data_IF_524420259020
#
_entry.id   IF_524420259020
#
_cell.length_a   1.000
_cell.length_b   1.000
_cell.length_c   1.000
_cell.angle_alpha   90.00
_cell.angle_beta   90.00
_cell.angle_gamma   90.00
#
_symmetry.space_group_name_H-M   'P 1'
#
loop_
_entity.id
_entity.type
_entity.pdbx_description
1 polymer ?
#
# COMPACT_ATOMS: atom_id res chain seq x y z
N UNK A 1 15.20 23.97 -23.23
CA UNK A 1 14.43 24.18 -24.28
C UNK A 1 14.94 23.19 -25.51
N UNK A 2 13.63 22.84 -26.05
CA UNK A 2 13.71 22.32 -27.37
C UNK A 2 13.42 23.02 -28.78
N UNK A 3 14.19 23.17 -29.69
CA UNK A 3 13.88 24.07 -31.07
C UNK A 3 13.49 22.20 -31.64
N UNK A 4 11.94 22.40 -32.22
CA UNK A 4 11.79 21.67 -33.19
C UNK A 4 11.19 22.60 -34.23
N UNK A 5 12.20 22.38 -35.81
CA UNK A 5 12.21 23.54 -36.68
C UNK A 5 11.64 24.87 -36.56
N UNK A 6 10.49 25.25 -36.83
CA UNK A 6 10.44 26.93 -36.59
C UNK A 6 10.12 27.00 -34.99
N UNK A 7 9.45 25.88 -34.70
CA UNK A 7 8.83 26.10 -33.76
C UNK A 7 9.41 25.75 -31.85
N UNK A 8 9.87 27.05 -31.15
CA UNK A 8 10.28 26.50 -29.56
C UNK A 8 9.59 25.99 -28.93
N UNK A 9 9.80 24.90 -28.33
CA UNK A 9 9.00 24.60 -26.98
C UNK A 9 9.11 25.11 -26.16
N UNK A 10 8.80 25.74 -25.10
CA UNK A 10 8.42 26.19 -24.19
C UNK A 10 7.93 25.70 -23.19
N UNK A 11 8.38 25.07 -21.37
CA UNK A 11 7.81 24.22 -20.75
C UNK A 11 6.65 25.79 -20.32
N UNK A 12 5.61 25.20 -20.24
CA UNK A 12 4.38 25.47 -19.62
C UNK A 12 4.83 25.44 -17.84
N UNK A 13 5.33 26.31 -16.99
CA UNK A 13 5.37 26.46 -16.03
C UNK A 13 4.11 26.34 -15.21
N UNK A 14 3.02 27.09 -15.67
CA UNK A 14 1.97 27.15 -14.95
C UNK A 14 0.89 26.55 -15.93
N UNK A 15 0.26 25.73 -15.73
CA UNK A 15 -0.82 25.01 -17.12
C UNK A 15 -2.18 25.35 -16.28
N UNK A 16 -2.92 26.03 -17.24
CA UNK A 16 -4.26 26.27 -16.72
C UNK A 16 -5.19 25.44 -16.69
N UNK A 17 -6.28 25.56 -15.21
CA UNK A 17 -7.02 24.43 -14.90
C UNK A 17 -8.01 23.63 -16.25
N UNK A 18 -8.39 24.85 -17.16
CA UNK A 18 -8.84 24.09 -18.25
C UNK A 18 -7.81 22.82 -19.01
N UNK A 19 -6.95 23.47 -19.16
CA UNK A 19 -5.34 22.54 -20.18
C UNK A 19 -5.40 21.33 -19.22
N UNK A 20 -5.55 21.19 -17.46
CA UNK A 20 -5.24 20.32 -16.76
C UNK A 20 -6.08 19.17 -16.97
N UNK A 21 -7.42 19.71 -16.68
CA UNK A 21 -8.64 19.05 -16.90
C UNK A 21 -8.40 18.40 -18.26
N UNK A 22 -8.30 18.73 -19.51
CA UNK A 22 -8.50 18.40 -20.89
C UNK A 22 -7.33 17.43 -21.16
N UNK A 23 -6.20 17.58 -20.53
CA UNK A 23 -5.19 16.61 -20.65
C UNK A 23 -5.18 15.60 -20.33
N UNK A 24 -5.97 15.37 -18.61
CA UNK A 24 -6.37 13.93 -17.79
C UNK A 24 -7.55 13.13 -18.52
N UNK A 25 -8.58 14.08 -19.01
CA UNK A 25 -9.85 13.42 -19.99
C UNK A 25 -9.17 12.93 -20.91
N UNK A 26 -8.73 13.30 -21.56
CA UNK A 26 -8.06 13.22 -22.92
C UNK A 26 -7.08 11.88 -22.88
N UNK A 27 -6.41 11.94 -21.48
CA UNK A 27 -5.28 10.63 -21.16
C UNK A 27 -6.10 9.82 -21.30
N UNK A 28 -7.37 9.63 -19.83
CA UNK A 28 -8.30 8.39 -19.38
C UNK A 28 -9.27 7.75 -21.17
N UNK A 29 -9.39 9.07 -21.58
CA UNK A 29 -9.87 8.42 -23.47
C UNK A 29 -8.80 7.65 -24.05
N UNK A 30 -8.27 8.09 -23.81
CA UNK A 30 -6.89 7.02 -24.77
C UNK A 30 -6.65 6.01 -24.46
N UNK A 31 -7.16 5.79 -22.80
CA UNK A 31 -6.53 4.72 -21.91
C UNK A 31 -7.15 3.82 -22.26
N UNK A 32 -9.05 4.20 -21.99
CA UNK A 32 -9.79 3.69 -22.65
C UNK A 32 -10.04 3.23 -24.04
N UNK A 33 -9.79 3.56 -24.94
CA UNK A 33 -9.45 3.33 -26.57
C UNK A 33 -8.57 2.25 -26.76
N UNK A 34 -7.16 2.39 -26.02
CA UNK A 34 -5.97 1.18 -25.96
C UNK A 34 -7.26 0.11 -25.81
N UNK A 35 -7.33 0.19 -24.24
CA UNK A 35 -8.14 -1.22 -23.38
C UNK A 35 -9.58 -1.34 -24.50
N UNK A 36 -9.90 -0.64 -25.12
CA UNK A 36 -10.46 -1.09 -26.17
C UNK A 36 -10.55 -2.18 -27.09
N UNK A 37 -9.09 -1.65 -27.83
CA UNK A 37 -8.32 -2.25 -28.62
C UNK A 37 -8.26 -3.87 -28.12
N UNK A 38 -7.81 -4.20 -27.18
CA UNK A 38 -7.48 -5.23 -26.07
C UNK A 38 -8.66 -5.88 -26.43
N UNK A 39 -9.85 -5.89 -25.90
CA UNK A 39 -10.99 -5.84 -25.89
C UNK A 39 -11.74 -6.63 -27.14
N UNK A 40 -11.53 -6.20 -28.55
CA UNK A 40 -11.77 -5.97 -29.44
C UNK A 40 -10.80 -6.95 -30.32
N UNK A 41 -9.58 -7.45 -30.06
CA UNK A 41 -8.39 -8.22 -29.80
C UNK A 41 -9.22 -9.73 -28.99
N UNK A 42 -9.40 -9.81 -28.22
CA UNK A 42 -10.71 -11.16 -28.18
C UNK A 42 -11.92 -11.37 -28.51
N UNK A 43 -12.53 -10.46 -29.63
CA UNK A 43 -13.55 -10.74 -30.24
C UNK A 43 -14.59 -9.99 -29.24
N UNK A 44 -13.97 -9.60 -28.33
CA UNK A 44 -15.26 -8.81 -27.14
C UNK A 44 -15.97 -7.57 -27.67
N UNK A 45 -17.07 -7.29 -27.90
CA UNK A 45 -17.70 -6.05 -28.07
C UNK A 45 -17.55 -4.81 -26.55
N UNK A 46 -15.91 -4.00 -26.82
CA UNK A 46 -15.95 -2.84 -25.84
C UNK A 46 -16.81 -2.10 -25.20
N UNK A 47 -18.09 -1.28 -25.46
CA UNK A 47 -19.20 -1.14 -25.01
C UNK A 47 -19.40 -1.92 -24.13
N UNK A 48 -19.89 -3.25 -24.42
CA UNK A 48 -20.37 -4.52 -23.40
C UNK A 48 -19.25 -4.95 -22.19
N UNK A 49 -18.28 -4.84 -22.52
CA UNK A 49 -17.43 -4.75 -21.84
C UNK A 49 -17.23 -3.96 -20.16
N UNK A 50 -17.03 -2.26 -20.92
CA UNK A 50 -16.91 -1.47 -20.07
C UNK A 50 -18.72 -1.57 -19.95
N UNK A 51 -19.31 -1.50 -19.99
CA UNK A 51 -20.98 -1.32 -19.03
C UNK A 51 -21.26 -2.71 -18.35
N UNK A 52 -20.75 -3.86 -18.53
CA UNK A 52 -20.49 -4.66 -17.39
C UNK A 52 -19.71 -4.60 -16.17
N UNK A 53 -18.58 -3.80 -16.62
CA UNK A 53 -17.66 -3.39 -15.36
C UNK A 53 -18.45 -2.20 -14.70
N UNK A 54 -18.61 -1.49 -15.11
CA UNK A 54 -19.63 -0.54 -14.77
C UNK A 54 -21.01 -1.22 -13.91
N UNK A 55 -21.46 -2.05 -14.25
CA UNK A 55 -22.45 -2.78 -13.21
C UNK A 55 -21.91 -3.47 -12.71
N UNK A 56 -20.74 -3.92 -13.07
CA UNK A 56 -20.03 -5.35 -11.95
C UNK A 56 -20.04 -4.41 -10.70
N UNK A 57 -19.30 -3.20 -10.61
CA UNK A 57 -18.78 -2.15 -9.57
C UNK A 57 -19.70 -1.39 -9.13
N UNK A 58 -21.06 -0.78 -9.81
CA UNK A 58 -22.08 0.04 -9.29
C UNK A 58 -23.42 -0.31 -9.45
N UNK A 59 -23.56 -1.69 -10.00
CA UNK A 59 -25.02 -2.01 -9.80
C UNK A 59 -25.91 -2.23 -8.70
N UNK A 60 -24.99 -2.60 -7.82
CA UNK A 60 -25.94 -3.03 -6.63
C UNK A 60 -24.88 -3.05 -5.77
N UNK A 61 -25.34 -2.39 -3.68
CA UNK A 61 -25.13 -2.08 -2.63
C UNK A 61 -23.89 -3.57 -2.40
N UNK A 62 -24.38 -4.65 -2.65
CA UNK A 62 -23.46 -5.74 -2.58
C UNK A 62 -21.94 -5.52 -3.28
N UNK A 63 -22.24 -5.10 -4.78
CA UNK A 63 -20.66 -5.13 -5.56
C UNK A 63 -19.82 -3.74 -5.32
N UNK A 64 -20.70 -2.91 -4.75
CA UNK A 64 -20.07 -1.58 -4.25
C UNK A 64 -19.42 -1.82 -3.06
N UNK A 65 -19.86 -2.33 -2.11
CA UNK A 65 -19.43 -3.08 -1.36
C UNK A 65 -17.86 -3.97 -1.07
N UNK A 66 -17.89 -4.58 -1.76
CA UNK A 66 -16.89 -5.60 -2.18
C UNK A 66 -15.47 -4.41 -2.41
N UNK A 67 -15.90 -3.30 -3.75
CA UNK A 67 -14.63 -2.48 -3.51
C UNK A 67 -14.32 -1.71 -2.65
N UNK A 68 -15.16 -1.23 -1.69
CA UNK A 68 -14.44 -0.93 -0.59
C UNK A 68 -14.10 -2.05 0.38
N UNK A 69 -14.38 -3.01 0.45
CA UNK A 69 -13.52 -4.31 0.54
C UNK A 69 -12.37 -4.31 0.74
N UNK A 70 -11.73 -4.46 -1.00
CA UNK A 70 -10.70 -4.19 -1.77
C UNK A 70 -10.05 -2.84 -1.03
N UNK A 71 -10.44 -1.62 -0.89
CA UNK A 71 -10.03 -0.10 -0.82
C UNK A 71 -9.16 -0.20 0.52
N UNK A 72 -9.84 -0.76 2.03
CA UNK A 72 -9.44 -0.72 2.50
C UNK A 72 -7.91 -1.10 2.99
N UNK A 73 -7.68 -2.53 3.03
CA UNK A 73 -5.57 -2.41 2.95
C UNK A 73 -5.07 -1.87 1.87
N UNK A 74 -5.61 -0.93 1.21
CA UNK A 74 -4.97 -0.02 -0.05
C UNK A 74 -5.17 1.01 0.47
N UNK A 75 -5.91 1.78 1.08
CA UNK A 75 -5.56 3.00 2.31
C UNK A 75 -4.73 2.90 3.00
N UNK A 76 -4.85 2.03 4.11
CA UNK A 76 -3.44 1.72 4.89
C UNK A 76 -1.82 1.80 4.39
N UNK A 77 -1.59 1.32 3.25
CA UNK A 77 -0.75 0.99 2.54
C UNK A 77 -0.32 2.14 1.82
N UNK A 78 -1.42 3.07 0.86
CA UNK A 78 -1.31 4.47 0.46
C UNK A 78 -0.91 5.41 1.38
N UNK A 79 -1.51 5.44 2.92
CA UNK A 79 -1.05 5.92 4.04
C UNK A 79 0.23 6.49 4.18
N UNK A 80 0.64 4.99 4.25
CA UNK A 80 1.97 4.30 4.76
C UNK A 80 2.93 4.83 3.44
N UNK A 81 2.56 4.62 2.37
CA UNK A 81 3.35 4.71 1.19
C UNK A 81 3.81 6.34 1.09
N UNK A 82 2.41 7.13 0.84
CA UNK A 82 2.50 8.77 1.05
C UNK A 82 3.64 9.54 1.71
N UNK A 83 3.82 8.91 3.22
CA UNK A 83 5.26 9.32 4.33
C UNK A 83 6.48 8.94 3.40
N UNK A 84 6.43 7.55 3.23
CA UNK A 84 7.80 6.82 2.14
C UNK A 84 8.06 8.35 0.98
N UNK A 85 7.69 8.39 0.03
CA UNK A 85 7.51 9.01 -1.25
C UNK A 85 7.46 10.46 -0.57
N UNK A 86 7.06 11.14 0.09
CA UNK A 86 7.38 12.46 0.62
C UNK A 86 8.87 12.41 1.28
N UNK A 87 9.15 11.82 1.90
CA UNK A 87 11.04 11.59 1.84
C UNK A 87 12.01 11.28 0.82
N UNK A 88 11.54 11.18 -0.66
CA UNK A 88 12.01 10.60 -1.69
C UNK A 88 12.77 8.99 -1.52
N UNK A 89 11.67 8.42 -0.63
CA UNK A 89 11.87 7.03 -0.24
C UNK A 89 11.23 6.46 -1.21
N UNK A 90 11.57 5.85 -2.38
CA UNK A 90 10.71 4.65 -3.22
C UNK A 90 10.07 3.24 -2.67
N UNK A 91 9.44 3.36 -1.64
CA UNK A 91 8.72 2.01 -0.84
C UNK A 91 7.94 1.09 -1.82
N UNK A 92 8.43 0.11 -3.04
CA UNK A 92 7.73 -0.61 -3.47
C UNK A 92 7.44 -1.88 -2.81
N UNK A 93 8.22 -1.95 -1.51
CA UNK A 93 8.02 -3.26 -1.03
C UNK A 93 7.10 -3.36 0.05
N UNK A 94 5.81 -2.49 -0.21
CA UNK A 94 4.57 -2.44 0.61
C UNK A 94 4.03 -3.65 0.79
N UNK A 95 3.48 -4.45 -0.32
CA UNK A 95 3.67 -5.52 -0.84
C UNK A 95 3.80 -6.75 0.23
N UNK A 96 5.49 -6.83 0.29
CA UNK A 96 6.70 -7.94 1.09
C UNK A 96 5.95 -7.35 2.30
N UNK A 97 5.72 -5.92 2.68
CA UNK A 97 5.18 -5.59 4.46
C UNK A 97 3.83 -5.67 4.72
N UNK A 98 2.92 -5.93 3.74
CA UNK A 98 1.89 -6.40 4.10
C UNK A 98 1.30 -7.76 4.38
N UNK A 99 2.41 -9.00 3.50
CA UNK A 99 2.84 -10.20 3.76
C UNK A 99 3.19 -10.46 4.80
N UNK A 100 4.45 -9.80 5.44
CA UNK A 100 5.08 -9.86 6.77
C UNK A 100 3.96 -9.55 7.86
N UNK A 101 3.16 -8.93 7.72
CA UNK A 101 2.14 -8.18 8.70
C UNK A 101 0.72 -9.41 9.09
N UNK A 102 0.78 -10.03 7.75
CA UNK A 102 -0.23 -10.91 7.78
C UNK A 102 -0.14 -11.88 8.21
N UNK A 103 1.56 -12.18 7.96
CA UNK A 103 2.16 -13.79 8.50
C UNK A 103 2.58 -13.15 9.90
N UNK A 104 2.78 -12.24 10.41
CA UNK A 104 2.55 -12.33 11.69
C UNK A 104 1.25 -12.58 12.32
N UNK A 105 0.39 -11.76 12.24
CA UNK A 105 -0.73 -11.59 12.70
C UNK A 105 -1.56 -12.83 12.62
N UNK A 106 -1.56 -13.92 11.36
CA UNK A 106 -1.84 -14.98 11.69
C UNK A 106 -1.16 -15.86 12.50
N UNK A 107 0.36 -15.87 12.80
CA UNK A 107 0.96 -16.08 13.57
C UNK A 107 0.42 -16.18 15.01
N UNK A 108 -0.20 -15.30 15.51
CA UNK A 108 -1.09 -14.67 17.01
C UNK A 108 -2.32 -15.45 16.39
N UNK A 109 -3.23 -15.32 15.41
CA UNK A 109 -3.96 -15.93 15.54
C UNK A 109 -4.45 -17.72 15.74
N UNK A 110 -3.43 -18.24 15.64
CA UNK A 110 -3.18 -19.59 15.27
C UNK A 110 -2.31 -20.32 16.33
N UNK A 111 -1.56 -19.60 16.64
CA UNK A 111 -0.37 -20.33 17.65
C UNK A 111 0.11 -19.78 18.82
N UNK A 112 -0.65 -18.67 18.99
CA UNK A 112 -0.24 -17.73 20.62
C UNK A 112 -1.54 -17.77 21.49
N UNK A 113 -1.18 -18.68 22.64
CA UNK A 113 -2.63 -18.64 23.41
C UNK A 113 -2.66 -17.18 24.28
N UNK A 114 -3.42 -16.20 23.97
CA UNK A 114 -3.81 -15.37 24.32
C UNK A 114 -5.51 -15.47 24.43
N UNK A 115 -5.60 -14.56 25.92
CA UNK A 115 -7.18 -14.12 26.07
C UNK A 115 -8.03 -13.84 24.59
N UNK A 116 -9.20 -13.85 24.49
CA UNK A 116 -10.40 -13.64 23.31
C UNK A 116 -10.15 -12.25 23.11
N UNK A 117 -10.36 -11.17 24.04
CA UNK A 117 -10.29 -10.27 23.53
C UNK A 117 -9.22 -9.30 23.73
N UNK A 118 -8.03 -9.88 23.50
CA UNK A 118 -6.62 -9.64 22.94
C UNK A 118 -6.48 -9.73 21.72
N UNK A 119 -7.05 -10.74 21.08
CA UNK A 119 -6.69 -11.13 20.13
C UNK A 119 -6.37 -10.11 18.80
N UNK A 120 -7.44 -9.78 18.60
CA UNK A 120 -7.20 -8.69 17.94
C UNK A 120 -6.31 -7.55 17.78
N UNK A 121 -6.30 -7.14 18.96
CA UNK A 121 -5.05 -6.07 19.24
C UNK A 121 -3.82 -6.59 19.00
N UNK A 122 -3.44 -7.90 19.26
CA UNK A 122 -2.07 -8.23 19.31
C UNK A 122 -1.60 -8.80 18.09
N UNK A 123 -2.96 -9.15 16.53
CA UNK A 123 -2.75 -9.30 15.52
C UNK A 123 -1.75 -8.10 15.11
N UNK A 124 -2.97 -6.83 15.04
CA UNK A 124 -2.44 -5.32 14.32
C UNK A 124 -0.94 -5.07 14.93
N UNK A 125 -0.63 -4.96 16.47
CA UNK A 125 0.28 -4.38 17.32
C UNK A 125 1.39 -5.77 16.08
N UNK A 126 1.44 -6.79 16.15
CA UNK A 126 2.53 -8.07 15.35
C UNK A 126 2.40 -7.34 13.94
N UNK A 127 1.29 -7.47 13.37
CA UNK A 127 1.62 -6.68 11.99
C UNK A 127 1.92 -5.69 12.20
N UNK A 128 2.27 -4.47 12.52
CA UNK A 128 2.54 -3.48 12.53
C UNK A 128 4.08 -3.64 12.43
N UNK A 129 4.49 -4.31 13.79
CA UNK A 129 5.72 -4.90 14.17
C UNK A 129 6.10 -5.47 12.84
N UNK A 130 5.65 -6.38 12.69
CA UNK A 130 6.34 -7.58 11.07
C UNK A 130 6.70 -6.30 10.41
N UNK A 131 5.60 -5.90 9.73
CA UNK A 131 5.89 -4.58 8.08
C UNK A 131 7.07 -4.12 8.87
N UNK A 132 7.16 -3.20 9.77
CA UNK A 132 7.62 -2.02 10.35
C UNK A 132 9.33 -3.02 10.27
N UNK A 133 9.61 -4.04 10.79
CA UNK A 133 11.10 -4.74 10.68
C UNK A 133 11.57 -5.13 9.07
N UNK A 134 10.43 -5.63 8.41
CA UNK A 134 10.40 -5.80 7.22
C UNK A 134 11.17 -4.67 6.60
N UNK A 135 10.26 -3.27 7.01
CA UNK A 135 11.12 -2.26 5.97
C UNK A 135 12.24 -1.68 6.11
N UNK A 136 12.62 -1.72 7.20
CA UNK A 136 13.99 -1.34 8.07
C UNK A 136 15.00 -1.98 7.13
N UNK A 137 15.10 -3.68 6.57
CA UNK A 137 15.77 -4.14 5.73
C UNK A 137 16.52 -3.04 4.63
N UNK A 138 15.74 -3.02 3.84
CA UNK A 138 15.28 -2.13 2.77
C UNK A 138 16.09 -0.60 2.97
N UNK A 139 15.51 -0.43 3.79
CA UNK A 139 16.10 1.14 4.30
C UNK A 139 17.45 1.38 4.61
N UNK A 140 17.98 0.40 5.96
CA UNK A 140 18.96 -0.01 5.98
C UNK A 140 20.08 0.10 4.91
N UNK A 141 19.94 -0.99 3.57
CA UNK A 141 20.62 -1.48 2.91
C UNK A 141 21.26 0.15 1.79
N UNK A 142 19.43 0.98 1.67
CA UNK A 142 19.96 2.36 1.19
C UNK A 142 20.54 3.08 1.99
N UNK A 143 20.51 3.19 3.23
CA UNK A 143 21.41 4.60 3.87
C UNK A 143 22.76 4.22 4.21
N UNK A 144 23.11 2.85 4.60
CA UNK A 144 24.41 2.38 5.21
C UNK A 144 25.18 1.51 3.41
N UNK A 145 24.72 1.38 2.65
CA UNK A 145 25.22 0.73 1.14
C UNK A 145 25.07 1.46 0.13
N UNK A 146 24.20 2.54 0.41
CA UNK A 146 23.56 3.14 -1.09
C UNK A 146 23.19 2.39 -2.21
N UNK A 147 22.51 1.13 -2.11
CA UNK A 147 21.79 0.28 -2.45
C UNK A 147 20.26 0.94 -3.27
N UNK A 148 20.35 1.35 -4.48
CA UNK A 148 19.10 1.25 -4.82
C UNK A 148 17.80 0.70 -4.32
N UNK A 149 16.94 1.73 -3.74
CA UNK A 149 15.73 1.41 -2.72
C UNK A 149 14.60 0.82 -3.41
N UNK A 150 14.30 0.82 -5.14
CA UNK A 150 13.31 1.08 -5.37
C UNK A 150 13.48 -0.66 -5.91
N UNK A 151 14.56 -1.38 -6.53
CA UNK A 151 15.29 -2.58 -6.61
C UNK A 151 15.18 -3.45 -5.39
N UNK A 152 15.43 -3.21 -4.30
CA UNK A 152 15.72 -3.13 -3.03
C UNK A 152 14.67 -3.78 -2.29
N UNK A 153 13.28 -2.99 -2.46
CA UNK A 153 12.71 -3.41 -1.90
C UNK A 153 11.59 -3.95 -2.44
N UNK A 154 11.70 -4.01 -3.77
CA UNK A 154 11.10 -4.72 -4.94
C UNK A 154 11.43 -6.28 -4.58
N UNK A 155 12.52 -6.66 -4.57
CA UNK A 155 13.57 -8.00 -4.14
C UNK A 155 12.95 -8.71 -3.63
N UNK A 156 12.70 -7.99 -1.86
CA UNK A 156 12.11 -8.18 -0.67
C UNK A 156 10.16 -8.39 -0.86
N UNK A 157 9.94 -8.47 -1.72
CA UNK A 157 8.24 -8.40 -2.14
C UNK A 157 8.87 -10.30 -2.40
N UNK A 158 9.36 -10.44 -3.46
CA UNK A 158 9.23 -11.90 -3.50
C UNK A 158 9.95 -12.70 -2.31
N UNK A 159 11.18 -12.20 -1.63
CA UNK A 159 11.37 -12.88 -0.38
C UNK A 159 10.38 -13.08 0.40
N UNK A 160 9.28 -12.12 0.87
CA UNK A 160 8.24 -12.61 1.67
C UNK A 160 7.49 -13.19 0.72
N UNK A 161 6.97 -12.92 -0.22
CA UNK A 161 5.91 -14.03 -1.04
C UNK A 161 7.16 -15.61 -1.05
N UNK A 162 8.41 -15.89 -0.96
CA UNK A 162 8.31 -17.27 -0.91
C UNK A 162 8.35 -17.84 0.59
N UNK A 163 8.71 -16.85 1.52
CA UNK A 163 8.20 -17.63 2.93
C UNK A 163 6.69 -17.56 3.56
N UNK A 164 5.77 -16.75 3.01
CA UNK A 164 5.13 -17.28 3.00
C UNK A 164 3.94 -18.62 2.72
N UNK A 165 4.55 -18.58 1.17
CA UNK A 165 4.31 -20.04 0.43
C UNK A 165 5.41 -21.17 1.36
N UNK A 166 6.61 -21.27 1.72
CA UNK A 166 6.69 -22.03 2.41
C UNK A 166 6.22 -22.39 3.36
N UNK A 167 5.40 -21.29 4.51
CA UNK A 167 4.65 -21.60 5.73
C UNK A 167 3.60 -22.20 5.06
N UNK A 168 2.37 -22.43 4.32
CA UNK A 168 0.98 -22.53 4.15
C UNK A 168 1.76 -23.64 3.07
N UNK A 169 2.68 -24.62 2.40
CA UNK A 169 3.11 -25.84 1.84
C UNK A 169 3.64 -26.41 3.39
N UNK A 170 4.67 -25.63 4.08
CA UNK A 170 5.04 -26.66 4.98
C UNK A 170 4.71 -26.14 6.47
N UNK A 171 5.01 -25.72 7.78
CA UNK A 171 4.87 -26.12 8.79
C UNK A 171 3.68 -25.43 9.42
N UNK A 172 3.18 -24.42 8.07
CA UNK A 172 1.63 -23.79 8.92
C UNK A 172 0.08 -24.17 7.97
N UNK A 173 0.95 -25.61 7.17
CA UNK A 173 -0.24 -26.15 6.21
C UNK A 173 -1.25 -26.78 7.55
N UNK A 174 -2.63 -26.04 7.64
CA UNK A 174 -3.68 -26.37 8.51
C UNK A 174 -3.85 -28.06 8.47
N UNK A 175 -4.07 -29.10 9.63
CA UNK A 175 -4.45 -29.99 9.50
C UNK A 175 -5.86 -30.79 8.99
N UNK A 176 -6.92 -29.09 9.44
CA UNK A 176 -8.09 -29.23 8.89
C UNK A 176 -8.02 -29.40 7.54
N UNK A 177 -7.49 -28.42 6.61
CA UNK A 177 -7.37 -27.88 5.41
C UNK A 177 -6.95 -29.26 4.53
N UNK A 178 -7.54 -30.10 4.35
CA UNK A 178 -6.74 -31.33 3.13
C UNK A 178 -6.90 -30.86 1.73
N UNK A 179 -6.15 -31.13 1.22
CA UNK A 179 -5.55 -31.05 -0.51
C UNK A 179 -5.00 -29.27 -0.68
N UNK A 180 -5.26 -28.14 -0.14
CA UNK A 180 -4.78 -27.25 -0.56
C UNK A 180 -3.47 -26.52 0.43
N UNK A 181 -3.33 -25.36 -0.19
CA UNK A 181 -2.08 -24.77 0.88
C UNK A 181 -2.04 -23.70 1.67
N UNK A 182 -3.10 -24.37 3.03
CA UNK A 182 -3.77 -23.29 3.40
C UNK A 182 -3.45 -23.50 5.69
N UNK A 183 -3.35 -22.47 5.46
CA UNK A 183 -3.71 -22.20 7.55
C UNK A 183 -4.82 -23.31 7.75
N UNK A 184 -5.27 -23.57 9.04
CA UNK A 184 -6.12 -23.64 9.76
C UNK A 184 -7.27 -21.96 9.67
N UNK A 185 -8.56 -22.51 9.80
CA UNK A 185 -9.47 -21.19 10.05
C UNK A 185 -9.34 -20.08 11.11
N UNK A 186 -9.04 -19.09 11.12
CA UNK A 186 -8.90 -18.40 12.48
C UNK A 186 -10.31 -18.78 13.34
N UNK A 187 -9.88 -18.41 14.93
CA UNK A 187 -10.73 -18.75 15.50
C UNK A 187 -11.92 -17.59 15.35
N UNK A 188 -13.07 -17.37 16.62
CA UNK A 188 -13.71 -16.37 15.76
C UNK A 188 -13.89 -15.01 17.06
N UNK A 189 -13.18 -15.24 17.73
CA UNK A 189 -12.55 -13.88 18.50
C UNK A 189 -10.82 -13.70 17.52
N UNK A 190 -10.19 -14.17 16.23
CA UNK A 190 -9.17 -13.97 15.36
C UNK A 190 -10.17 -12.93 14.24
N UNK A 191 -11.85 -12.99 14.14
CA UNK A 191 -12.63 -12.55 13.33
C UNK A 191 -12.67 -10.48 13.45
N UNK A 192 -12.80 -10.09 12.55
CA UNK A 192 -12.93 -8.71 12.10
C UNK A 192 -14.28 -8.98 12.20
N UNK A 193 -15.06 -8.29 12.54
CA UNK A 193 -16.83 -7.82 12.49
C UNK A 193 -17.19 -7.41 10.96
N UNK A 194 -18.22 -7.41 10.28
CA UNK A 194 -18.49 -7.28 9.13
C UNK A 194 -19.94 -6.22 9.25
N UNK A 195 -20.01 -5.17 8.17
CA UNK A 195 -21.09 -4.49 8.49
C UNK A 195 -22.45 -5.30 7.67
N UNK A 196 -23.65 -5.58 8.49
CA UNK A 196 -24.44 -6.50 8.37
C UNK A 196 -25.00 -6.50 6.80
N UNK A 197 -25.01 -7.54 5.93
CA UNK A 197 -25.28 -7.72 4.92
C UNK A 197 -24.17 -7.63 3.41
N UNK A 198 -23.15 -7.40 4.43
CA UNK A 198 -21.77 -7.32 3.26
C UNK A 198 -20.68 -7.80 3.89
N UNK A 199 -19.51 -7.76 3.43
CA UNK A 199 -18.07 -8.49 3.66
C UNK A 199 -17.22 -6.81 4.11
N UNK A 200 -17.80 -6.23 4.43
CA UNK A 200 -16.90 -4.67 4.56
C UNK A 200 -16.38 -4.84 6.24
N UNK A 201 -15.03 -4.78 6.44
CA UNK A 201 -14.97 -4.54 7.99
C UNK A 201 -14.35 -2.87 8.33
N UNK A 202 -15.88 -2.67 8.75
CA UNK A 202 -16.15 -1.51 9.09
C UNK A 202 -14.92 -0.49 10.42
N UNK A 203 -14.32 -1.49 11.02
CA UNK A 203 -13.47 -1.16 12.16
C UNK A 203 -12.12 -0.69 11.16
N UNK A 204 -11.91 -1.42 10.15
CA UNK A 204 -10.53 -1.52 9.85
C UNK A 204 -10.64 -0.10 8.44
N UNK A 205 -11.70 -0.29 8.02
CA UNK A 205 -12.20 1.39 7.57
C UNK A 205 -12.39 2.72 8.16
N UNK A 206 -13.12 2.49 9.08
CA UNK A 206 -12.60 3.89 9.63
C UNK A 206 -11.03 4.27 10.77
N UNK A 207 -10.47 2.85 10.85
CA UNK A 207 -8.80 3.09 11.22
C UNK A 207 -8.04 3.51 9.51
N UNK A 208 -8.66 3.07 8.86
CA UNK A 208 -7.82 3.63 7.98
C UNK A 208 -7.93 5.07 7.53
N UNK A 209 -8.91 5.37 7.60
CA UNK A 209 -9.41 6.57 7.43
C UNK A 209 -8.56 7.78 8.30
N UNK A 210 -8.65 7.08 9.84
CA UNK A 210 -8.33 8.17 10.83
C UNK A 210 -6.69 8.10 10.64
N UNK A 211 -6.33 7.09 9.97
CA UNK A 211 -4.69 7.23 10.10
C UNK A 211 -4.49 8.08 9.04
N UNK A 212 -4.98 8.03 8.06
CA UNK A 212 -5.02 9.24 7.11
C UNK A 212 -4.86 10.00 7.49
N UNK A 213 -6.14 11.28 7.96
CA UNK A 213 -6.06 12.30 9.36
C UNK A 213 -4.57 12.53 10.16
N UNK A 214 -4.01 11.45 10.40
CA UNK A 214 -3.30 11.20 11.35
C UNK A 214 -2.07 11.55 10.79
N UNK A 215 -1.67 10.90 9.97
CA UNK A 215 -0.77 10.93 8.64
C UNK A 215 -0.29 12.73 8.22
N UNK A 216 -1.61 12.88 7.82
CA UNK A 216 -1.98 14.41 6.98
C UNK A 216 -1.69 15.30 8.17
N UNK A 217 -2.07 15.11 9.30
CA UNK A 217 -1.51 16.02 10.08
C UNK A 217 -0.38 16.06 10.78
N UNK A 218 0.46 15.04 11.11
CA UNK A 218 1.83 14.78 10.86
C UNK A 218 2.71 15.39 10.19
N UNK A 219 2.20 14.96 8.47
CA UNK A 219 3.12 15.80 7.63
C UNK A 219 2.80 17.61 7.82
N UNK A 220 1.41 17.83 7.56
CA UNK A 220 1.40 19.27 7.90
C UNK A 220 1.95 20.33 8.97
N UNK A 221 1.80 19.67 10.25
CA UNK A 221 1.92 19.92 11.79
C UNK A 221 2.78 20.16 12.48
N UNK A 222 3.44 18.72 12.39
CA UNK A 222 4.89 18.35 13.23
C UNK A 222 5.74 18.61 12.76
N UNK A 223 6.94 18.52 13.82
CA UNK A 223 8.35 18.85 13.29
C UNK A 223 9.25 17.73 12.38
N UNK A 224 8.31 16.19 12.81
CA UNK A 224 9.23 15.09 11.82
C UNK A 224 8.29 15.27 10.64
N UNK A 225 7.35 16.04 10.60
CA UNK A 225 6.28 16.42 8.97
C UNK A 225 7.55 17.36 8.58
N UNK A 226 7.78 18.44 9.10
CA UNK A 226 8.70 19.40 8.64
C UNK A 226 10.21 18.56 7.63
N UNK A 227 10.60 17.72 9.04
CA UNK A 227 12.09 16.97 8.51
C UNK A 227 11.82 15.87 7.40
N UNK A 228 11.03 15.20 7.25
CA UNK A 228 10.69 14.68 6.04
C UNK A 228 10.15 15.33 5.12
N UNK A 229 9.73 16.44 4.82
CA UNK A 229 9.52 17.49 3.63
C UNK A 229 11.02 17.70 3.04
N UNK A 230 11.73 18.53 4.26
CA UNK A 230 12.88 19.17 3.83
C UNK A 230 14.04 17.95 2.93
N UNK A 231 14.39 17.05 4.14
CA UNK A 231 14.94 15.88 3.53
C UNK A 231 14.40 15.22 2.40
N UNK A 232 13.03 15.08 1.70
CA UNK A 232 13.16 14.89 0.57
C UNK A 232 12.97 15.83 -0.54
N UNK A 233 13.20 17.18 0.06
CA UNK A 233 13.45 18.58 -1.07
C UNK A 233 14.55 18.44 -0.93
N UNK A 234 15.23 18.46 -0.55
CA UNK A 234 17.10 18.91 -0.81
C UNK A 234 17.67 18.34 1.08
N UNK A 235 18.60 17.04 0.28
CA UNK A 235 19.07 16.81 1.90
C UNK A 235 20.03 17.24 2.08
N UNK A 236 20.82 18.13 1.52
CA UNK A 236 21.81 18.93 1.80
C UNK A 236 21.24 20.09 2.60
N UNK A 237 20.25 20.80 2.19
CA UNK A 237 19.80 21.46 3.20
C UNK A 237 19.25 21.00 4.75
N UNK A 238 19.05 19.83 4.34
CA UNK A 238 18.81 19.32 5.80
C UNK A 238 19.82 19.20 6.55
N UNK A 239 20.81 18.70 5.74
CA UNK A 239 21.78 18.45 6.37
C UNK A 239 22.83 19.55 7.22
N UNK A 240 22.64 20.67 6.08
CA UNK A 240 23.16 22.33 7.19
C UNK A 240 21.81 22.37 8.04
N UNK A 241 20.79 22.07 7.97
CA UNK A 241 19.65 22.71 9.50
C UNK A 241 20.21 21.41 10.14
N UNK A 242 20.68 20.50 10.78
CA UNK A 242 20.99 19.60 11.60
C UNK A 242 20.15 18.19 11.19
N UNK A 243 19.71 18.06 10.60
CA UNK A 243 18.48 16.78 10.49
C UNK A 243 19.36 15.46 9.85
N UNK A 244 18.94 14.90 11.00
CA UNK A 244 19.67 13.33 10.59
C UNK A 244 18.73 12.38 9.56
N UNK A 245 19.40 12.70 8.25
CA UNK A 245 18.86 11.87 7.63
C UNK A 245 18.46 10.32 7.41
N UNK A 246 19.79 9.87 8.27
CA UNK A 246 19.43 8.30 8.49
C UNK A 246 18.45 7.88 9.68
N UNK A 247 18.59 9.07 10.48
CA UNK A 247 17.46 8.74 11.54
C UNK A 247 15.72 8.75 11.17
N UNK A 248 15.54 10.03 9.90
CA UNK A 248 14.19 10.15 9.35
C UNK A 248 13.95 9.39 8.29
N UNK A 249 14.84 8.97 7.43
CA UNK A 249 14.59 7.87 6.68
C UNK A 249 14.42 6.24 7.05
N UNK A 250 14.84 6.06 8.10
CA UNK A 250 14.61 5.01 8.62
C UNK A 250 12.93 5.22 9.76
N UNK A 251 12.87 5.59 10.32
CA UNK A 251 11.65 6.22 11.34
C UNK A 251 10.45 6.31 10.34
N UNK A 252 10.73 7.15 8.97
CA UNK A 252 9.67 6.90 7.47
C UNK A 252 9.49 5.89 7.23
N UNK A 253 10.39 5.05 6.90
CA UNK A 253 10.43 3.36 6.71
C UNK A 253 9.52 2.49 7.97
N UNK A 254 9.93 2.47 8.73
CA UNK A 254 9.10 1.64 10.23
C UNK A 254 7.40 2.29 10.00
N UNK A 255 7.05 3.60 9.81
CA UNK A 255 6.16 4.50 9.92
C UNK A 255 4.97 3.21 8.58
N UNK A 256 6.47 3.33 7.41
CA UNK A 256 5.19 2.80 6.04
C UNK A 256 4.90 1.89 5.70
N UNK A 257 6.41 0.71 6.52
CA UNK A 257 6.29 -0.75 6.30
C UNK A 257 4.87 -1.25 7.64
N UNK A 258 4.85 -0.70 8.98
CA UNK A 258 4.10 -0.84 9.76
C UNK A 258 2.33 -0.58 9.83
N UNK A 259 2.01 0.52 8.39
CA UNK A 259 0.90 0.98 8.22
C UNK A 259 0.49 0.06 7.16
N UNK A 260 1.74 -0.30 6.38
CA UNK A 260 1.64 -1.44 5.06
C UNK A 260 1.20 -2.65 5.77
N UNK A 261 1.93 -3.50 7.32
CA UNK A 261 1.55 -4.58 7.37
C UNK A 261 0.46 -4.65 8.45
N UNK A 262 0.22 -3.35 8.85
CA UNK A 262 -1.19 -3.63 9.54
C UNK A 262 -2.14 -3.44 8.52
N UNK A 263 -2.20 -3.35 7.87
CA UNK A 263 -3.40 -3.85 6.19
C UNK A 263 -3.37 -5.24 6.14
N UNK A 264 -2.15 -5.91 6.58
CA UNK A 264 -2.08 -7.26 6.30
C UNK A 264 -2.79 -8.35 7.42
#
# INVERSE_FOLDING_TARGET
MKRIGPFLLEPRLSPSRATVFLVSALSVAVALLLASLIFWGYGLNPWRAYAAIGRGVFGSWPSFSEVLRRAIPLILCGVGLTLAFRAQFWNIGAEGQLLAGATAATGVALFLPVPDGLRLPLMFLFGFLAGAVWAVIPALLRVKLGVNDVISTLMLNYVMSYIVEWLVHGPWKGPTMRGFAYTDAFPLSARLSYLPGTRVHWLTLVLGVALAFVVAFLLARTRLGYEIRVVGQNPDAGRYAGINFTLVLSLVMVISGGLAGLAG
#
